data_IF_447870682198
#
_entry.id   IF_447870682198
#
_cell.length_a   1.000
_cell.length_b   1.000
_cell.length_c   1.000
_cell.angle_alpha   90.00
_cell.angle_beta   90.00
_cell.angle_gamma   90.00
#
_symmetry.space_group_name_H-M   'P 1'
#
loop_
_entity.id
_entity.type
_entity.pdbx_description
1 polymer ?
#
# COMPACT_ATOMS: atom_id res chain seq x y z
N UNK A 1 -12.56 -13.71 -21.40
CA UNK A 1 -12.52 -12.70 -20.01
C UNK A 1 -13.77 -12.68 -19.67
N UNK A 2 -13.70 -12.27 -18.44
CA UNK A 2 -15.11 -13.04 -17.21
C UNK A 2 -15.63 -11.69 -17.37
N UNK A 3 -16.50 -11.30 -18.13
CA UNK A 3 -17.61 -9.71 -18.10
C UNK A 3 -18.49 -10.09 -17.01
N UNK A 4 -18.30 -9.63 -15.82
CA UNK A 4 -19.00 -9.69 -14.41
C UNK A 4 -19.70 -8.45 -14.67
N UNK A 5 -20.88 -8.78 -14.48
CA UNK A 5 -21.64 -7.18 -14.48
C UNK A 5 -21.38 -6.80 -13.28
N UNK A 6 -21.35 -5.24 -12.94
CA UNK A 6 -21.07 -4.70 -11.86
C UNK A 6 -21.82 -4.61 -10.45
N UNK A 7 -22.91 -4.85 -10.54
CA UNK A 7 -23.69 -5.37 -9.68
C UNK A 7 -23.66 -6.60 -8.73
N UNK A 8 -22.93 -7.55 -9.75
CA UNK A 8 -22.33 -8.99 -9.14
C UNK A 8 -20.53 -8.65 -8.73
N UNK A 9 -19.89 -7.72 -9.04
CA UNK A 9 -18.69 -7.89 -8.35
C UNK A 9 -18.12 -8.23 -6.99
N UNK A 10 -19.07 -7.73 -6.21
CA UNK A 10 -19.56 -7.69 -5.11
C UNK A 10 -19.23 -9.14 -4.29
N UNK A 11 -20.47 -10.39 -5.36
CA UNK A 11 -20.05 -11.45 -4.88
C UNK A 11 -19.33 -12.06 -5.43
N UNK A 12 -18.64 -12.00 -6.54
CA UNK A 12 -17.58 -12.62 -7.16
C UNK A 12 -15.95 -11.97 -6.54
N UNK A 13 -16.27 -11.00 -5.83
CA UNK A 13 -14.93 -10.61 -5.34
C UNK A 13 -15.24 -10.11 -3.91
N UNK A 14 -15.62 -10.86 -2.90
CA UNK A 14 -15.67 -10.26 -2.20
C UNK A 14 -14.72 -8.92 -1.11
N UNK A 15 -13.41 -10.01 -1.49
CA UNK A 15 -12.14 -9.24 -0.58
C UNK A 15 -11.54 -7.98 -1.26
N UNK A 16 -11.52 -8.13 -2.40
CA UNK A 16 -11.63 -6.49 -3.04
C UNK A 16 -12.88 -5.77 -2.85
N UNK A 17 -14.03 -6.23 -2.44
CA UNK A 17 -14.97 -5.24 -2.09
C UNK A 17 -14.38 -4.58 -0.40
N UNK A 18 -14.19 -5.64 0.20
CA UNK A 18 -13.79 -5.45 1.42
C UNK A 18 -12.65 -4.15 1.71
N UNK A 19 -11.41 -4.62 0.47
CA UNK A 19 -10.42 -3.75 0.71
C UNK A 19 -10.72 -2.18 0.48
N UNK A 20 -11.86 -2.33 -0.91
CA UNK A 20 -12.21 -0.84 -0.97
C UNK A 20 -12.95 -0.10 0.11
N UNK A 21 -13.73 -0.97 0.73
CA UNK A 21 -14.43 -0.40 1.64
C UNK A 21 -13.94 0.32 2.98
N UNK A 22 -12.41 -0.29 3.30
CA UNK A 22 -11.74 -0.02 4.21
C UNK A 22 -10.73 1.12 3.69
N UNK A 23 -10.50 1.06 2.21
CA UNK A 23 -9.79 2.60 1.94
C UNK A 23 -10.59 3.63 2.03
N UNK A 24 -12.26 3.41 1.48
CA UNK A 24 -12.94 4.63 2.18
C UNK A 24 -12.91 4.85 3.43
N UNK A 25 -13.25 4.01 4.32
CA UNK A 25 -13.13 4.42 5.69
C UNK A 25 -11.60 5.19 6.32
N UNK A 26 -11.00 4.88 5.41
CA UNK A 26 -8.74 5.05 5.72
C UNK A 26 -9.45 6.65 5.40
N UNK A 27 -9.73 7.31 3.96
CA UNK A 27 -9.63 8.07 3.43
C UNK A 27 -10.19 9.46 4.66
N UNK A 28 -11.57 8.73 4.83
CA UNK A 28 -12.19 9.57 5.22
C UNK A 28 -11.80 10.61 6.92
N UNK A 29 -11.06 9.09 7.22
CA UNK A 29 -10.78 9.40 8.97
C UNK A 29 -9.76 10.29 9.26
N UNK A 30 -8.41 9.66 7.76
CA UNK A 30 -7.06 10.54 7.91
C UNK A 30 -6.97 11.50 6.99
N UNK A 31 -7.95 12.31 6.04
CA UNK A 31 -8.15 13.24 5.84
C UNK A 31 -9.32 14.27 5.63
N UNK A 32 -9.54 15.50 5.63
CA UNK A 32 -10.61 16.45 5.76
C UNK A 32 -10.83 16.72 5.07
N UNK A 33 -9.83 16.93 4.06
CA UNK A 33 -9.52 17.48 2.72
C UNK A 33 -9.13 16.76 1.52
N UNK A 34 -9.62 16.11 0.36
CA UNK A 34 -9.46 15.18 -0.28
C UNK A 34 -9.42 15.84 -1.92
N UNK A 35 -8.26 15.37 -2.57
CA UNK A 35 -8.00 16.22 -3.80
C UNK A 35 -7.93 14.93 -4.93
N UNK A 36 -8.54 15.15 -5.76
CA UNK A 36 -8.30 13.78 -6.92
C UNK A 36 -6.42 14.23 -7.64
N UNK A 37 -5.70 15.07 -7.43
CA UNK A 37 -4.65 15.36 -7.53
C UNK A 37 -3.42 14.53 -7.07
N UNK A 38 -4.34 14.04 -5.87
CA UNK A 38 -3.05 13.05 -5.12
C UNK A 38 -3.70 11.74 -4.97
N UNK A 39 -4.50 11.45 -5.64
CA UNK A 39 -5.34 10.10 -5.67
C UNK A 39 -4.08 8.92 -5.45
N UNK A 40 -2.81 8.74 -6.13
CA UNK A 40 -2.11 8.03 -6.46
C UNK A 40 -0.94 7.90 -5.17
N UNK A 41 -1.01 9.06 -4.64
CA UNK A 41 -0.23 9.24 -3.20
C UNK A 41 -1.40 8.19 -2.57
N UNK A 42 -2.53 8.89 -2.01
CA UNK A 42 -3.69 8.19 -1.25
C UNK A 42 -3.25 6.67 -1.21
N UNK A 43 -3.60 6.58 -2.36
CA UNK A 43 -3.57 5.03 -2.45
C UNK A 43 -2.11 3.99 -2.09
N UNK A 44 -0.97 4.91 -2.53
CA UNK A 44 0.24 4.40 -2.17
C UNK A 44 0.17 3.94 -0.66
N UNK A 45 -0.22 5.28 -0.01
CA UNK A 45 -0.34 5.45 1.80
C UNK A 45 -1.02 4.47 2.26
N UNK A 46 -2.24 4.18 1.67
CA UNK A 46 -3.18 3.07 2.43
C UNK A 46 -2.34 1.72 2.01
N UNK A 47 -1.87 1.66 0.72
CA UNK A 47 -0.76 -0.03 0.26
C UNK A 47 -0.01 -0.38 1.36
N UNK A 48 0.59 0.98 1.65
CA UNK A 48 1.72 0.80 2.49
C UNK A 48 1.72 0.61 4.44
N UNK A 49 0.10 0.89 4.63
CA UNK A 49 -0.99 0.71 5.94
C UNK A 49 -1.19 -0.84 5.47
N UNK A 50 -2.23 -1.07 4.66
CA UNK A 50 -2.68 -2.19 4.55
C UNK A 50 -1.88 -3.33 4.26
N UNK A 51 -0.44 -3.26 3.73
CA UNK A 51 0.40 -4.71 3.05
C UNK A 51 1.14 -4.37 4.66
N UNK A 52 1.27 -3.48 5.67
CA UNK A 52 2.30 -3.80 6.69
C UNK A 52 1.16 -4.47 7.96
N UNK A 53 -0.16 -4.43 7.83
CA UNK A 53 -0.94 -4.40 9.00
C UNK A 53 -0.98 -6.49 8.46
N UNK A 54 -1.23 -7.06 7.55
CA UNK A 54 -2.15 -7.99 7.43
C UNK A 54 -0.54 -9.62 7.44
N UNK A 55 0.75 -8.52 7.43
CA UNK A 55 1.73 -9.66 7.32
C UNK A 55 2.71 -9.97 8.86
N UNK A 56 2.28 -11.22 9.01
CA UNK A 56 3.52 -11.43 10.13
C UNK A 56 4.63 -11.08 10.44
N UNK A 57 5.15 -9.54 9.71
CA UNK A 57 6.05 -9.41 9.16
C UNK A 57 6.64 -7.99 10.61
N UNK A 58 5.71 -7.86 11.39
CA UNK A 58 6.06 -6.80 12.38
C UNK A 58 7.50 -7.48 13.48
N UNK A 59 7.00 -8.69 13.34
CA UNK A 59 8.42 -9.34 14.60
C UNK A 59 10.02 -9.43 13.48
N UNK A 60 9.41 -9.93 12.13
CA UNK A 60 10.37 -9.91 10.92
C UNK A 60 11.08 -8.44 10.32
N UNK A 61 10.95 -7.28 11.07
CA UNK A 61 11.13 -6.15 10.53
C UNK A 61 13.00 -5.82 10.72
N UNK A 62 13.33 -6.87 11.92
CA UNK A 62 14.63 -6.26 12.80
C UNK A 62 15.40 -7.65 11.53
N UNK A 63 15.23 -8.59 11.46
CA UNK A 63 15.79 -9.71 10.61
C UNK A 63 15.72 -9.32 8.97
N UNK A 64 14.92 -8.94 8.06
CA UNK A 64 14.62 -8.39 7.47
C UNK A 64 15.96 -6.98 7.27
N UNK A 65 16.32 -5.89 8.09
CA UNK A 65 16.72 -5.10 8.32
C UNK A 65 18.59 -5.81 8.09
N UNK A 66 18.27 -6.84 8.91
CA UNK A 66 20.04 -7.59 8.56
C UNK A 66 20.18 -8.07 7.60
N UNK A 67 19.16 -9.09 7.22
CA UNK A 67 19.45 -9.75 5.58
C UNK A 67 19.88 -8.54 4.98
N UNK A 68 18.68 -7.59 4.86
CA UNK A 68 19.47 -6.26 4.00
C UNK A 68 20.82 -5.85 3.67
N UNK A 69 21.11 -5.51 4.74
CA UNK A 69 22.18 -4.93 5.25
C UNK A 69 23.62 -6.12 5.07
N UNK A 70 23.48 -7.53 4.93
CA UNK A 70 24.05 -8.12 4.84
C UNK A 70 23.93 -8.45 3.04
N UNK A 71 22.87 -8.59 2.48
CA UNK A 71 23.01 -8.35 0.79
C UNK A 71 23.50 -7.45 -0.17
N UNK A 72 22.64 -5.86 0.62
CA UNK A 72 23.04 -5.04 -0.15
C UNK A 72 24.40 -4.19 0.35
N UNK A 73 25.18 -3.12 -0.92
CA UNK A 73 25.72 -2.72 -0.38
C UNK A 73 25.45 -1.31 0.00
N UNK A 74 26.13 -0.68 1.11
CA UNK A 74 25.73 0.91 1.28
C UNK A 74 25.31 1.99 0.38
N UNK A 75 23.82 2.30 0.46
CA UNK A 75 23.96 2.89 -0.72
C UNK A 75 24.16 4.50 0.20
N UNK A 76 24.56 5.36 -0.58
CA UNK A 76 24.72 7.04 -0.67
C UNK A 76 23.68 7.67 -0.28
N UNK A 77 23.67 8.77 0.45
CA UNK A 77 22.78 9.67 0.10
C UNK A 77 22.28 10.31 -1.22
N UNK A 78 23.12 10.81 -2.12
CA UNK A 78 23.60 10.90 -3.77
C UNK A 78 22.54 9.85 -4.54
N UNK A 79 22.62 8.68 -4.31
CA UNK A 79 22.32 7.34 -4.87
C UNK A 79 20.62 7.29 -4.47
N UNK A 80 20.16 7.58 -3.61
CA UNK A 80 18.84 7.79 -2.89
C UNK A 80 18.01 9.03 -3.49
N UNK A 81 18.67 9.64 -3.70
CA UNK A 81 17.87 11.08 -4.51
C UNK A 81 17.70 11.40 -5.98
N UNK A 82 18.65 10.26 -6.57
CA UNK A 82 18.91 10.53 -8.54
C UNK A 82 17.21 9.77 -8.28
N UNK A 83 16.77 9.07 -7.54
CA UNK A 83 15.88 8.15 -8.00
C UNK A 83 14.07 8.89 -8.37
N UNK A 84 13.94 10.11 -7.13
CA UNK A 84 12.82 10.95 -6.58
C UNK A 84 12.62 11.59 -7.65
N UNK A 85 13.71 12.30 -8.33
CA UNK A 85 13.95 13.58 -9.55
C UNK A 85 13.60 12.50 -10.97
#
# INVERSE_FOLDING_TARGET
MYHVKPKQASKVLPDVDRAISRLKTWISGTHTHVSRKHLNQYLSEFSYGFNRRFKGRRERIFDRLATTCCINRATTYSQLVVGLT
#
